data_IF_990277712999
#
_entry.id   IF_990277712999
#
_cell.length_a   1.000
_cell.length_b   1.000
_cell.length_c   1.000
_cell.angle_alpha   90.00
_cell.angle_beta   90.00
_cell.angle_gamma   90.00
#
_symmetry.space_group_name_H-M   'P 1'
#
loop_
_entity.id
_entity.type
_entity.pdbx_description
1 polymer ?
#
# COMPACT_ATOMS: atom_id res chain seq x y z
N UNK A 1 -25.59 6.64 -5.24
CA UNK A 1 -24.20 7.27 -4.18
C UNK A 1 -23.51 8.59 -4.85
N UNK A 2 -22.97 9.14 -3.68
CA UNK A 2 -22.61 9.99 -4.06
C UNK A 2 -21.08 10.29 -4.59
N UNK A 3 -20.57 10.64 -6.39
CA UNK A 3 -19.21 10.78 -6.57
C UNK A 3 -18.18 10.58 -5.82
N UNK A 4 -17.17 9.83 -6.19
CA UNK A 4 -15.60 9.04 -5.50
C UNK A 4 -15.19 10.53 -5.40
N UNK A 5 -13.88 10.39 -4.24
CA UNK A 5 -13.38 11.94 -4.30
C UNK A 5 -12.52 12.08 -5.07
N UNK A 6 -11.71 10.58 -5.26
CA UNK A 6 -10.61 10.04 -6.24
C UNK A 6 -11.45 9.32 -7.23
N UNK A 7 -10.57 9.48 -8.53
CA UNK A 7 -10.87 8.78 -9.47
C UNK A 7 -9.50 7.43 -10.03
N UNK A 8 -8.81 7.74 -9.78
CA UNK A 8 -7.82 6.62 -9.00
C UNK A 8 -6.56 6.80 -8.09
N UNK A 9 -6.60 5.70 -7.41
CA UNK A 9 -6.05 5.26 -5.68
C UNK A 9 -4.46 4.37 -6.16
N UNK A 10 -3.73 4.33 -5.58
CA UNK A 10 -2.90 3.42 -4.79
C UNK A 10 -3.19 2.68 -3.19
N UNK A 11 -3.49 1.45 -3.57
CA UNK A 11 -3.73 1.38 -1.82
C UNK A 11 -2.87 0.59 -2.00
N UNK A 12 -1.88 0.95 -0.67
CA UNK A 12 -0.91 0.26 0.06
C UNK A 12 -1.33 -0.07 1.48
N UNK A 13 -1.08 -1.88 1.13
CA UNK A 13 -1.13 -2.81 2.39
C UNK A 13 0.38 -3.72 2.89
N UNK A 14 0.40 -3.21 4.45
CA UNK A 14 0.94 -4.21 5.44
C UNK A 14 1.58 -5.58 5.22
N UNK A 15 2.20 -6.46 4.75
CA UNK A 15 1.75 -7.73 4.77
C UNK A 15 1.29 -8.30 5.46
N UNK A 16 1.79 -7.72 6.88
CA UNK A 16 1.49 -8.15 8.50
C UNK A 16 0.18 -8.17 8.38
N UNK A 17 -0.36 -6.84 8.08
CA UNK A 17 -2.32 -6.97 8.01
C UNK A 17 -2.51 -7.70 7.51
N UNK A 18 -2.06 -8.25 6.24
CA UNK A 18 -2.56 -9.78 5.85
C UNK A 18 -2.51 -11.29 6.64
N UNK A 19 -2.09 -11.27 7.52
CA UNK A 19 -1.66 -12.14 8.56
C UNK A 19 -2.30 -12.55 9.75
N UNK A 20 -3.57 -11.53 9.77
CA UNK A 20 -4.41 -11.31 10.87
C UNK A 20 -3.26 -11.45 12.50
N UNK A 21 -4.42 -12.01 13.30
CA UNK A 21 -3.39 -12.26 14.69
C UNK A 21 -2.40 -12.98 14.86
N UNK A 22 -2.46 -13.92 13.39
CA UNK A 22 -1.09 -15.14 13.83
C UNK A 22 -0.14 -14.02 13.62
N UNK A 23 0.25 -13.00 13.16
CA UNK A 23 1.05 -12.17 12.18
C UNK A 23 2.20 -12.73 11.36
N UNK A 24 2.17 -14.10 10.98
CA UNK A 24 3.52 -14.66 9.61
C UNK A 24 1.56 -15.80 9.10
N UNK A 25 2.20 -15.72 7.79
CA UNK A 25 1.32 -16.57 6.87
C UNK A 25 0.22 -15.68 5.98
N UNK A 26 -0.99 -16.39 5.63
CA UNK A 26 -2.03 -15.29 5.20
C UNK A 26 -3.46 -15.81 6.10
N UNK A 27 -3.90 -14.74 6.50
CA UNK A 27 -5.22 -14.91 7.26
C UNK A 27 -6.17 -14.89 5.80
N UNK A 28 -7.26 -15.78 5.29
CA UNK A 28 -7.84 -15.74 4.34
C UNK A 28 -9.19 -14.88 4.55
N UNK A 29 -9.68 -14.29 5.69
CA UNK A 29 -10.57 -14.08 6.43
C UNK A 29 -10.33 -12.65 6.33
N UNK A 30 -9.75 -12.04 6.60
CA UNK A 30 -8.53 -10.69 6.81
C UNK A 30 -8.60 -10.68 5.21
N UNK A 31 -7.87 -11.32 4.35
CA UNK A 31 -7.91 -10.86 2.88
C UNK A 31 -9.15 -10.39 2.33
N UNK A 32 -10.49 -11.48 2.48
CA UNK A 32 -11.58 -11.91 1.75
C UNK A 32 -12.09 -10.25 2.19
N UNK A 33 -12.32 -9.76 3.56
CA UNK A 33 -12.76 -8.81 4.38
C UNK A 33 -12.24 -7.21 3.55
N UNK A 34 -10.57 -7.40 2.83
CA UNK A 34 -10.34 -5.97 2.09
C UNK A 34 -10.85 -6.07 0.61
N UNK A 35 -10.67 -7.49 -0.04
CA UNK A 35 -11.09 -7.46 -1.48
C UNK A 35 -12.99 -7.45 -1.44
N UNK A 36 -13.39 -7.71 -0.50
CA UNK A 36 -14.79 -7.16 -0.59
C UNK A 36 -15.10 -5.93 -0.83
N UNK A 37 -14.06 -5.08 -0.10
CA UNK A 37 -14.20 -3.41 0.16
C UNK A 37 -13.09 -3.29 -0.97
N UNK A 38 -12.54 -3.58 -1.60
CA UNK A 38 -11.79 -2.91 -2.99
C UNK A 38 -12.77 -3.35 -4.06
N UNK A 39 -13.35 -4.67 -4.10
CA UNK A 39 -15.00 -4.64 -5.03
C UNK A 39 -15.67 -3.55 -5.08
N UNK A 40 -16.09 -2.75 -4.00
CA UNK A 40 -17.26 -1.98 -3.95
C UNK A 40 -16.46 -0.78 -4.66
N UNK A 41 -15.02 -0.56 -3.96
CA UNK A 41 -14.16 0.86 -4.59
C UNK A 41 -14.41 0.87 -6.12
N UNK A 42 -14.12 -0.26 -6.59
CA UNK A 42 -14.31 -0.35 -8.16
C UNK A 42 -15.92 -0.38 -8.81
N UNK A 43 -16.71 -1.18 -7.90
CA UNK A 43 -18.10 -0.68 -8.62
C UNK A 43 -18.67 0.67 -8.69
N UNK A 44 -17.86 1.32 -7.71
CA UNK A 44 -18.24 2.68 -7.54
C UNK A 44 -17.59 3.25 -8.14
N UNK A 45 -16.73 3.02 -9.51
CA UNK A 45 -16.18 3.46 -10.46
C UNK A 45 -14.69 3.65 -10.60
N UNK A 46 -14.02 3.50 -8.93
CA UNK A 46 -12.56 3.94 -9.12
C UNK A 46 -11.61 2.81 -9.68
N UNK A 47 -10.42 3.90 -9.88
CA UNK A 47 -9.44 2.85 -10.64
C UNK A 47 -8.51 1.95 -9.15
N UNK A 48 -8.06 1.37 -8.85
CA UNK A 48 -7.47 0.55 -7.96
C UNK A 48 -6.26 -0.12 -8.16
N UNK A 49 -4.89 0.64 -7.88
CA UNK A 49 -3.18 -0.07 -7.87
C UNK A 49 -3.35 -0.65 -6.09
N UNK A 50 -2.86 -1.58 -6.22
CA UNK A 50 -2.63 -2.38 -5.27
C UNK A 50 -0.98 -2.63 -4.87
N UNK A 51 -0.46 -2.38 -3.98
CA UNK A 51 0.70 -2.82 -3.53
C UNK A 51 0.75 -3.28 -1.94
N UNK A 52 1.32 -4.82 -1.93
CA UNK A 52 1.76 -5.66 -0.65
C UNK A 52 2.56 -5.74 -0.10
N UNK A 53 3.17 -5.72 1.20
CA UNK A 53 4.53 -5.74 2.04
C UNK A 53 4.72 -7.26 2.07
N UNK A 54 5.69 -7.73 2.14
CA UNK A 54 6.11 -8.91 2.33
C UNK A 54 6.35 -9.22 4.16
N UNK A 55 6.04 -8.21 4.94
CA UNK A 55 6.57 -8.85 6.15
C UNK A 55 6.10 -9.87 6.95
N UNK A 56 4.97 -10.67 6.68
CA UNK A 56 4.17 -11.93 7.16
C UNK A 56 4.94 -12.62 6.81
N UNK A 57 5.70 -13.16 5.73
CA UNK A 57 6.92 -13.87 5.51
C UNK A 57 8.34 -13.39 5.51
N UNK A 58 8.90 -12.55 5.39
CA UNK A 58 10.11 -11.80 4.91
C UNK A 58 10.40 -10.79 5.48
N UNK A 59 11.23 -10.28 6.53
CA UNK A 59 12.55 -9.00 6.50
C UNK A 59 13.75 -9.15 6.55
N UNK A 60 13.68 -8.65 5.58
CA UNK A 60 15.26 -8.87 4.81
C UNK A 60 16.05 -8.23 5.87
N UNK A 61 15.84 -6.62 6.19
CA UNK A 61 16.85 -6.86 7.55
C UNK A 61 16.74 -7.36 8.96
N UNK A 62 15.64 -7.26 9.33
CA UNK A 62 15.66 -8.07 10.65
C UNK A 62 15.49 -9.78 10.55
N UNK A 63 14.96 -10.84 9.49
CA UNK A 63 15.19 -12.09 9.33
C UNK A 63 16.64 -12.49 9.26
N UNK A 64 17.34 -11.25 8.49
CA UNK A 64 18.62 -11.88 8.16
C UNK A 64 19.42 -11.65 9.32
N UNK A 65 19.10 -10.93 9.93
CA UNK A 65 20.19 -10.71 11.31
C UNK A 65 21.34 -10.49 11.06
N UNK A 66 22.30 -10.05 9.79
CA UNK A 66 23.55 -9.98 9.44
C UNK A 66 24.33 -11.37 9.42
N UNK A 67 23.42 -12.13 8.93
CA UNK A 67 23.87 -13.51 8.72
C UNK A 67 23.72 -13.62 7.10
N UNK A 68 22.98 -12.92 6.14
CA UNK A 68 23.01 -12.98 5.15
C UNK A 68 23.13 -12.38 4.32
N UNK A 69 23.75 -11.88 3.18
CA UNK A 69 24.13 -10.28 2.48
C UNK A 69 22.93 -9.74 1.88
N UNK A 70 22.75 -8.55 2.05
CA UNK A 70 21.85 -7.56 2.44
C UNK A 70 20.31 -7.39 1.55
N UNK A 71 21.02 -7.97 -0.09
CA UNK A 71 20.67 -7.61 -1.48
C UNK A 71 19.94 -9.17 -1.61
N UNK A 72 20.29 -9.86 -1.13
CA UNK A 72 19.60 -11.46 -1.30
C UNK A 72 18.63 -11.15 -0.38
N UNK A 73 18.90 -10.86 0.82
CA UNK A 73 17.78 -10.45 1.75
C UNK A 73 16.61 -10.03 1.38
N UNK A 74 16.70 -8.98 0.74
CA UNK A 74 15.52 -7.87 0.02
C UNK A 74 14.78 -8.61 -1.12
N UNK A 75 15.91 -9.39 -2.02
CA UNK A 75 15.17 -10.19 -3.14
C UNK A 75 14.30 -11.13 -2.28
N UNK A 76 14.37 -11.65 -0.96
CA UNK A 76 13.49 -12.87 -0.42
C UNK A 76 12.46 -11.94 -0.30
N UNK A 77 12.64 -10.62 -0.08
CA UNK A 77 11.23 -10.03 0.32
C UNK A 77 10.92 -9.44 -0.40
N UNK A 78 10.92 -8.96 -1.88
CA UNK A 78 10.85 -9.15 -3.18
C UNK A 78 9.46 -10.23 -3.48
N UNK A 79 9.91 -11.30 -3.38
CA UNK A 79 9.42 -12.51 -3.47
C UNK A 79 7.85 -12.65 -2.72
N UNK A 80 8.21 -12.63 -1.41
CA UNK A 80 7.09 -12.19 -0.52
C UNK A 80 6.26 -11.74 -0.77
N UNK A 81 6.22 -10.50 -1.25
CA UNK A 81 4.86 -9.58 -2.14
C UNK A 81 4.72 -10.32 -2.89
N UNK A 82 5.14 -11.13 -3.61
CA UNK A 82 4.30 -11.68 -4.87
C UNK A 82 3.62 -12.88 -4.29
N UNK A 83 3.88 -13.64 -3.43
CA UNK A 83 2.84 -14.65 -2.64
C UNK A 83 1.88 -13.79 -2.33
N UNK A 84 2.17 -12.77 -1.58
CA UNK A 84 0.90 -12.00 -1.10
C UNK A 84 -0.02 -11.37 -2.36
N UNK A 85 0.45 -10.56 -3.35
CA UNK A 85 -0.37 -10.27 -4.52
C UNK A 85 -0.57 -11.44 -5.09
N UNK A 86 -0.45 -12.64 -5.21
CA UNK A 86 -1.31 -14.18 -5.77
C UNK A 86 -2.71 -14.37 -4.91
N UNK A 87 -2.01 -14.06 -3.58
CA UNK A 87 -3.59 -14.43 -2.79
C UNK A 87 -4.43 -13.54 -2.91
N UNK A 88 -3.84 -12.48 -2.93
CA UNK A 88 -4.82 -11.26 -2.91
C UNK A 88 -5.59 -11.31 -4.45
N UNK A 89 -4.97 -11.73 -5.19
CA UNK A 89 -5.40 -11.60 -7.51
C UNK A 89 -6.66 -12.63 -7.03
N UNK A 90 -6.35 -13.63 -6.35
CA UNK A 90 -7.07 -15.19 -6.56
C UNK A 90 -8.42 -14.69 -5.86
N UNK A 91 -8.14 -14.14 -4.34
CA UNK A 91 -9.41 -13.52 -3.89
C UNK A 91 -10.34 -12.31 -4.48
N UNK A 92 -10.02 -11.74 -4.86
CA UNK A 92 -10.33 -10.43 -5.92
C UNK A 92 -11.01 -11.25 -7.04
N UNK A 93 -10.92 -12.20 -7.67
CA UNK A 93 -11.09 -12.50 -9.21
C UNK A 93 -12.40 -13.70 -8.36
N UNK A 94 -12.11 -14.52 -7.34
CA UNK A 94 -13.49 -15.40 -6.83
C UNK A 94 -14.58 -14.43 -6.61
N UNK A 95 -14.12 -13.01 -6.52
CA UNK A 95 -15.18 -12.15 -5.92
C UNK A 95 -15.78 -11.72 -7.92
N UNK A 96 -14.91 -12.24 -8.48
CA UNK A 96 -15.62 -11.18 -9.72
C UNK A 96 -15.16 -10.14 -10.28
N UNK A 97 -14.39 -9.74 -9.80
CA UNK A 97 -12.90 -8.54 -9.73
C UNK A 97 -12.42 -9.30 -10.99
N UNK A 98 -11.85 -8.26 -12.01
CA UNK A 98 -10.31 -8.66 -12.73
C UNK A 98 -9.93 -7.90 -12.86
N UNK A 99 -8.24 -9.03 -12.31
CA UNK A 99 -7.26 -8.53 -11.47
C UNK A 99 -6.26 -8.74 -12.95
N UNK A 100 -4.93 -7.83 -12.65
CA UNK A 100 -3.68 -7.96 -13.13
C UNK A 100 -2.59 -8.00 -11.94
N UNK A 101 -1.72 -9.14 -11.74
CA UNK A 101 -0.88 -8.97 -11.32
C UNK A 101 0.43 -8.52 -11.90
N UNK A 102 1.41 -7.41 -11.65
CA UNK A 102 2.53 -7.07 -12.48
C UNK A 102 3.56 -7.06 -11.52
N UNK A 103 4.81 -7.55 -11.86
CA UNK A 103 6.34 -7.85 -11.16
C UNK A 103 7.16 -6.66 -11.59
N UNK A 104 8.29 -6.12 -10.68
CA UNK A 104 9.16 -5.37 -11.29
C UNK A 104 10.16 -6.31 -11.44
N UNK A 105 10.37 -7.48 -11.06
CA UNK A 105 11.18 -8.41 -11.20
C UNK A 105 10.83 -9.44 -12.39
N UNK A 106 11.39 -9.77 -13.57
CA UNK A 106 10.32 -10.88 -14.18
C UNK A 106 10.26 -12.26 -14.28
N UNK A 107 9.11 -12.59 -14.17
CA UNK A 107 8.53 -14.49 -13.94
C UNK A 107 7.34 -14.07 -14.24
N UNK A 108 7.36 -14.24 -15.64
CA UNK A 108 6.42 -14.42 -16.82
C UNK A 108 5.54 -15.74 -16.94
N UNK A 109 5.90 -16.86 -16.05
CA UNK A 109 5.05 -17.93 -15.98
C UNK A 109 3.98 -17.54 -14.93
N UNK A 110 4.19 -16.54 -13.98
CA UNK A 110 3.67 -16.24 -12.96
C UNK A 110 2.36 -15.05 -13.17
N UNK A 111 3.44 -13.95 -13.31
CA UNK A 111 2.80 -12.73 -13.83
C UNK A 111 3.44 -11.82 -14.64
N UNK A 112 2.49 -10.80 -14.96
CA UNK A 112 2.61 -9.87 -16.18
C UNK A 112 4.60 -8.91 -15.57
N UNK A 113 5.12 -9.15 -16.45
CA UNK A 113 6.53 -7.99 -16.37
C UNK A 113 5.24 -6.50 -16.11
N UNK A 114 5.95 -5.67 -15.39
CA UNK A 114 5.76 -4.57 -15.11
C UNK A 114 5.69 -3.57 -16.34
N UNK A 115 4.99 -2.86 -16.77
CA UNK A 115 5.05 -1.51 -17.45
C UNK A 115 3.98 -0.52 -17.78
N UNK A 116 4.44 0.32 -17.70
CA UNK A 116 3.52 1.33 -16.93
C UNK A 116 2.41 1.67 -18.10
N UNK A 117 2.21 1.97 -19.10
CA UNK A 117 1.42 1.89 -20.13
C UNK A 117 -0.16 1.11 -20.25
N UNK A 118 0.85 -0.50 -19.57
CA UNK A 118 0.10 -1.82 -19.80
C UNK A 118 -0.89 -1.41 -18.24
N UNK A 119 0.03 -0.74 -17.40
CA UNK A 119 -0.49 -1.09 -16.40
C UNK A 119 -1.64 0.23 -16.29
N UNK A 120 -1.84 0.98 -16.41
CA UNK A 120 -2.56 2.43 -16.60
C UNK A 120 -3.74 1.91 -17.34
N UNK A 121 -3.85 1.08 -18.54
CA UNK A 121 -4.23 0.57 -19.83
C UNK A 121 -5.44 -0.46 -18.76
N UNK A 122 -4.74 -1.69 -18.09
CA UNK A 122 -5.57 -2.24 -17.28
C UNK A 122 -6.40 -1.26 -16.03
N UNK A 123 -6.25 -0.45 -15.76
CA UNK A 123 -6.89 0.65 -14.71
C UNK A 123 -7.88 1.04 -15.18
N UNK A 124 -7.40 1.96 -16.30
CA UNK A 124 -8.81 2.30 -17.32
C UNK A 124 -9.79 1.14 -17.78
N UNK A 125 -9.59 0.18 -17.91
CA UNK A 125 -10.49 -1.05 -18.36
C UNK A 125 -11.42 -1.31 -17.08
N UNK A 126 -11.02 -0.95 -15.91
CA UNK A 126 -11.58 -1.07 -14.59
C UNK A 126 -11.15 -2.21 -14.25
N UNK A 127 -10.25 -2.99 -14.16
CA UNK A 127 -9.29 -3.86 -13.74
C UNK A 127 -8.28 -3.61 -12.59
N UNK A 128 -8.60 -4.45 -11.18
CA UNK A 128 -7.16 -4.15 -10.26
C UNK A 128 -5.91 -4.69 -10.78
N UNK A 129 -5.12 -3.85 -10.85
CA UNK A 129 -3.35 -4.00 -10.57
C UNK A 129 -2.80 -4.31 -9.72
N UNK A 130 -2.21 -5.34 -9.06
CA UNK A 130 -0.99 -5.68 -8.19
C UNK A 130 0.50 -5.63 -8.53
N UNK A 131 0.96 -4.96 -7.38
CA UNK A 131 2.17 -4.46 -8.21
C UNK A 131 2.85 -5.25 -7.29
N UNK A 132 3.89 -6.51 -7.32
CA UNK A 132 4.62 -7.04 -6.69
C UNK A 132 6.09 -7.08 -6.76
N UNK A 133 6.95 -7.25 -5.82
CA UNK A 133 8.26 -6.82 -6.49
C UNK A 133 8.94 -5.64 -5.68
N UNK A 134 8.09 -4.76 -5.27
CA UNK A 134 7.75 -2.80 -5.12
C UNK A 134 8.91 -2.18 -5.89
N UNK A 135 10.13 -1.77 -5.61
CA UNK A 135 10.72 -1.09 -7.22
C UNK A 135 11.45 -2.43 -7.97
N UNK A 136 11.81 -3.44 -6.99
CA UNK A 136 12.74 -4.75 -8.12
C UNK A 136 14.07 -3.72 -8.01
N UNK A 137 14.62 -3.26 -6.94
CA UNK A 137 15.84 -3.17 -6.35
C UNK A 137 15.91 -2.89 -5.19
N UNK A 138 17.39 -3.65 -4.34
CA UNK A 138 17.37 -3.64 -3.47
C UNK A 138 17.41 -2.73 -2.52
N UNK A 139 17.83 -2.43 -1.12
CA UNK A 139 17.69 -1.14 -0.44
C UNK A 139 16.80 -0.06 -0.56
N UNK A 140 15.54 -0.45 -0.69
CA UNK A 140 14.30 0.50 -1.04
C UNK A 140 12.92 -0.59 -0.11
N UNK A 141 12.02 0.42 0.61
CA UNK A 141 11.29 -0.03 1.11
C UNK A 141 9.72 -0.62 0.39
N UNK A 142 8.74 -1.14 0.62
CA UNK A 142 7.65 -1.34 -0.19
C UNK A 142 6.97 0.16 0.13
N UNK A 143 7.23 0.95 0.96
CA UNK A 143 6.37 2.60 0.91
C UNK A 143 7.07 3.19 -0.17
N UNK A 144 8.27 3.03 -0.46
CA UNK A 144 9.13 3.72 -1.49
C UNK A 144 8.32 2.66 -2.90
N UNK A 145 8.59 1.97 -2.72
CA UNK A 145 7.81 0.95 -3.96
C UNK A 145 6.42 1.57 -4.35
N UNK A 146 5.64 2.23 -3.34
CA UNK A 146 4.18 2.83 -3.44
C UNK A 146 4.07 3.60 -3.96
N UNK A 147 4.96 4.63 -3.49
CA UNK A 147 4.79 5.65 -3.86
C UNK A 147 5.12 5.82 -5.37
N UNK A 148 6.53 5.45 -5.73
CA UNK A 148 6.82 4.97 -7.25
C UNK A 148 5.92 4.84 -7.88
N UNK A 149 4.84 3.55 -7.54
CA UNK A 149 3.79 3.05 -8.57
C UNK A 149 3.20 4.21 -8.69
N UNK A 150 2.32 5.08 -7.52
CA UNK A 150 1.50 5.70 -7.59
C UNK A 150 1.79 7.02 -8.18
N UNK A 151 3.28 7.32 -8.29
CA UNK A 151 3.54 8.78 -9.55
C UNK A 151 3.67 8.66 -11.26
N UNK A 152 4.00 7.09 -11.67
CA UNK A 152 3.88 6.33 -12.34
C UNK A 152 2.81 6.38 -13.24
N UNK A 153 1.38 5.68 -12.50
CA UNK A 153 0.16 5.65 -12.88
C UNK A 153 -0.66 6.27 -12.76
N UNK A 154 0.02 7.66 -12.27
CA UNK A 154 -1.24 9.15 -12.22
C UNK A 154 -1.79 8.72 -11.08
N UNK A 155 -1.78 8.12 -9.93
CA UNK A 155 -2.67 8.14 -8.66
C UNK A 155 -3.36 9.62 -8.37
N UNK A 156 -4.29 9.72 -7.84
CA UNK A 156 -5.26 10.88 -7.16
C UNK A 156 -4.23 11.08 -5.79
N UNK A 157 -4.17 10.19 -4.79
CA UNK A 157 -3.88 9.64 -3.60
C UNK A 157 -3.11 8.12 -3.44
N UNK A 158 -2.28 7.95 -2.42
CA UNK A 158 -2.03 7.08 -1.89
C UNK A 158 -2.88 7.01 -0.73
N UNK A 159 -3.11 5.72 -0.49
CA UNK A 159 -4.37 5.05 0.47
C UNK A 159 -3.41 4.49 1.87
N UNK A 160 -2.75 4.52 2.80
CA UNK A 160 -2.02 4.07 3.30
C UNK A 160 -2.61 3.28 4.63
N UNK A 161 -2.81 1.78 4.58
CA UNK A 161 -3.94 1.21 5.51
C UNK A 161 -2.74 0.62 6.01
N UNK A 162 -3.00 0.95 8.16
CA UNK A 162 -1.63 0.38 8.53
C UNK A 162 -2.31 -0.21 9.99
N UNK A 163 -1.50 -0.66 10.54
CA UNK A 163 -2.40 -0.70 12.38
C UNK A 163 -2.29 0.36 13.02
N UNK A 164 -1.84 1.59 12.42
CA UNK A 164 -2.33 2.63 13.51
C UNK A 164 -3.29 3.46 12.69
N UNK A 165 -4.18 4.32 13.48
CA UNK A 165 -5.32 5.24 12.52
C UNK A 165 -5.30 6.41 12.30
N UNK A 166 -4.00 6.93 12.47
CA UNK A 166 -3.30 8.35 11.73
C UNK A 166 -1.95 8.36 11.73
N UNK A 167 -1.10 9.97 11.72
CA UNK A 167 -0.11 9.87 12.45
C UNK A 167 -0.38 11.03 13.68
N UNK A 168 0.73 10.54 14.78
CA UNK A 168 0.82 11.25 15.66
C UNK A 168 2.21 12.01 15.96
N UNK A 169 2.22 13.11 16.81
CA UNK A 169 3.18 13.46 17.63
C UNK A 169 4.65 12.99 17.82
N UNK A 170 3.81 11.80 18.50
CA UNK A 170 4.60 10.85 19.25
C UNK A 170 4.48 9.46 18.96
N UNK A 171 5.02 8.40 19.22
CA UNK A 171 4.25 6.81 19.57
C UNK A 171 3.13 6.87 20.57
N UNK A 172 2.25 6.96 19.85
CA UNK A 172 1.63 6.51 21.65
C UNK A 172 0.73 5.39 22.18
N UNK A 173 1.77 4.06 21.59
CA UNK A 173 2.36 3.11 22.51
C UNK A 173 3.26 3.02 23.51
N UNK A 174 4.21 4.49 23.21
CA UNK A 174 4.46 4.79 24.31
C UNK A 174 4.71 6.40 25.11
N UNK A 175 4.01 7.10 24.25
CA UNK A 175 3.78 8.57 24.95
C UNK A 175 2.10 8.73 25.22
N UNK A 176 1.51 8.39 26.24
CA UNK A 176 0.19 8.66 26.34
C UNK A 176 -0.71 10.16 25.92
N UNK A 177 0.10 11.15 25.96
CA UNK A 177 0.23 12.45 25.18
C UNK A 177 0.30 12.30 24.32
N UNK A 178 0.75 11.76 23.45
CA UNK A 178 0.85 11.71 21.48
C UNK A 178 -0.57 12.69 20.91
N UNK A 179 -0.59 13.07 20.43
CA UNK A 179 -1.74 13.90 19.44
C UNK A 179 -1.91 12.96 18.14
N UNK A 180 -3.17 12.96 17.81
CA UNK A 180 -3.45 12.80 16.21
C UNK A 180 -3.61 13.60 15.57
N UNK A 181 -2.84 14.01 14.41
CA UNK A 181 -3.17 14.70 12.92
C UNK A 181 -4.49 14.24 12.55
N UNK A 182 -5.39 15.54 12.37
CA UNK A 182 -6.09 15.08 10.98
C UNK A 182 -5.62 15.29 9.92
N UNK A 183 -4.64 16.55 9.38
CA UNK A 183 -3.56 17.02 8.56
C UNK A 183 -2.50 17.00 8.85
N UNK A 184 -1.35 17.20 7.86
CA UNK A 184 0.01 17.46 8.27
C UNK A 184 0.86 17.87 6.83
N UNK A 185 1.90 18.46 6.39
CA UNK A 185 2.87 19.38 5.87
C UNK A 185 3.49 17.78 5.74
N UNK A 186 3.89 17.45 4.21
CA UNK A 186 5.46 16.94 4.21
C UNK A 186 6.29 17.47 4.85
N UNK A 187 6.57 18.61 4.92
CA UNK A 187 7.88 18.87 5.71
C UNK A 187 7.60 19.24 7.07
N UNK A 188 6.60 19.18 8.24
CA UNK A 188 6.29 18.80 9.15
C UNK A 188 6.68 17.70 9.60
N UNK A 189 6.38 16.51 8.18
CA UNK A 189 6.47 14.83 8.55
C UNK A 189 7.95 14.80 8.72
N UNK A 190 8.76 15.37 7.50
CA UNK A 190 10.13 15.31 7.50
C UNK A 190 11.08 15.99 8.99
N UNK A 191 10.89 17.27 9.32
CA UNK A 191 11.66 17.87 10.10
C UNK A 191 11.20 17.20 11.47
N UNK A 192 10.00 16.95 11.76
CA UNK A 192 9.93 15.92 13.27
C UNK A 192 10.02 14.30 13.55
N UNK A 193 10.88 14.17 12.17
CA UNK A 193 10.69 12.32 11.79
C UNK A 193 10.09 11.46 12.44
N UNK A 194 8.38 11.76 12.02
CA UNK A 194 7.18 11.17 11.99
C UNK A 194 7.05 9.93 11.64
N UNK A 195 7.01 8.77 11.89
CA UNK A 195 6.83 7.26 11.33
C UNK A 195 5.74 7.36 10.68
N UNK A 196 5.62 8.39 9.25
CA UNK A 196 4.37 7.80 8.48
C UNK A 196 5.00 6.46 7.66
N UNK A 197 5.81 7.10 6.60
CA UNK A 197 6.47 6.39 5.66
C UNK A 197 8.33 6.33 5.94
N UNK A 198 8.59 5.63 4.97
CA UNK A 198 10.70 5.73 5.40
C UNK A 198 10.81 7.39 4.70
N UNK A 199 11.90 7.84 5.19
CA UNK A 199 12.03 9.27 4.20
C UNK A 199 11.99 9.48 2.95
N UNK A 200 12.48 8.63 2.00
CA UNK A 200 13.19 8.68 0.96
C UNK A 200 11.38 8.01 0.01
N UNK A 201 10.31 7.46 0.65
CA UNK A 201 8.98 7.52 0.17
C UNK A 201 8.16 8.86 0.35
N UNK A 202 8.60 9.51 1.78
CA UNK A 202 8.25 11.02 1.97
C UNK A 202 8.28 11.95 1.26
N UNK A 203 10.20 11.89 0.84
CA UNK A 203 10.27 13.10 -0.36
C UNK A 203 9.88 12.54 -1.69
N UNK A 204 9.77 11.21 -2.05
CA UNK A 204 8.92 11.55 -3.19
C UNK A 204 8.08 11.55 -3.55
N UNK A 205 6.81 11.43 -2.44
CA UNK A 205 5.17 11.67 -2.33
C UNK A 205 5.79 13.56 -2.64
N UNK A 206 6.12 13.93 -1.73
CA UNK A 206 6.16 15.70 -1.82
C UNK A 206 6.40 16.17 -2.89
N UNK A 207 7.65 15.41 -3.73
CA UNK A 207 8.05 16.15 -5.20
C UNK A 207 7.29 15.85 -6.47
N UNK A 208 6.57 14.73 -6.43
CA UNK A 208 5.36 14.49 -6.58
C UNK A 208 4.08 14.92 -6.80
N UNK A 209 3.79 15.74 -5.75
CA UNK A 209 2.30 16.19 -5.10
C UNK A 209 1.27 15.40 -4.72
N UNK A 210 1.85 14.06 -4.35
CA UNK A 210 0.72 13.16 -3.96
C UNK A 210 0.39 13.21 -2.92
N UNK A 211 -0.70 13.05 -2.33
CA UNK A 211 -1.97 12.89 -0.70
C UNK A 211 -1.53 11.76 -0.76
N UNK A 212 -1.16 11.41 0.46
CA UNK A 212 -0.99 10.25 1.57
C UNK A 212 -2.02 10.07 2.53
N UNK A 213 -3.43 9.67 2.72
CA UNK A 213 -4.18 9.19 3.59
C UNK A 213 -3.58 7.81 4.39
N UNK A 214 -3.77 8.15 5.82
CA UNK A 214 -3.14 7.12 6.51
C UNK A 214 -4.79 6.82 7.34
N UNK A 215 -5.08 5.41 7.71
CA UNK A 215 -5.70 5.05 8.19
C UNK A 215 -5.50 3.32 8.78
N UNK A 216 -6.33 3.58 9.66
CA UNK A 216 -6.44 1.97 10.76
C UNK A 216 -7.44 1.10 8.87
N UNK A 217 -6.43 -0.34 8.93
CA UNK A 217 -7.08 -1.73 8.47
C UNK A 217 -7.84 -2.52 8.95
N UNK A 218 -7.90 -2.25 10.49
CA UNK A 218 -8.46 -2.50 11.38
C UNK A 218 -9.87 -2.95 10.95
N UNK A 219 -10.75 -1.51 10.56
CA UNK A 219 -11.73 -1.61 9.80
C UNK A 219 -11.72 -1.57 7.93
N UNK A 220 -12.04 -2.46 7.08
CA UNK A 220 -11.61 -2.67 5.81
C UNK A 220 -12.23 -1.83 5.05
N UNK A 221 -13.43 -1.33 5.86
CA UNK A 221 -14.83 -0.51 4.70
C UNK A 221 -13.85 1.02 5.33
N UNK A 222 -12.71 1.32 6.05
CA UNK A 222 -12.37 2.34 6.19
C UNK A 222 -11.58 3.13 4.79
N UNK A 223 -11.61 2.21 3.84
CA UNK A 223 -11.00 1.93 2.53
C UNK A 223 -11.92 2.73 1.72
N UNK A 224 -12.81 2.03 1.17
CA UNK A 224 -13.87 2.93 0.86
C UNK A 224 -14.50 4.10 1.48
N UNK A 225 -14.64 4.43 2.46
CA UNK A 225 -14.68 6.41 3.33
C UNK A 225 -14.14 6.51 2.54
N UNK A 226 -12.91 6.66 3.18
CA UNK A 226 -11.44 7.41 2.64
C UNK A 226 -11.77 7.77 1.11
N UNK A 227 -11.89 6.52 0.13
CA UNK A 227 -12.27 6.85 -1.29
C UNK A 227 -13.32 7.70 -1.52
N UNK A 228 -14.73 7.77 -0.78
CA UNK A 228 -15.54 8.51 -0.90
C UNK A 228 -15.32 10.27 -0.42
N UNK A 229 -14.36 10.68 -0.02
CA UNK A 229 -13.72 12.00 0.71
C UNK A 229 -14.44 11.72 2.21
N UNK A 230 -14.76 11.15 2.96
CA UNK A 230 -14.87 11.25 4.41
C UNK A 230 -13.61 11.33 5.09
N UNK A 231 -13.15 12.18 6.33
CA UNK A 231 -12.39 12.40 7.09
C UNK A 231 -11.56 11.45 8.18
N UNK A 232 -11.09 10.57 7.37
CA UNK A 232 -10.67 8.95 8.56
C UNK A 232 -9.46 9.34 8.60
N UNK A 233 -8.52 8.98 9.32
CA UNK A 233 -7.04 9.03 9.65
C UNK A 233 -6.54 10.68 9.12
N UNK A 234 -5.37 10.33 8.70
CA UNK A 234 -4.74 11.69 8.63
C UNK A 234 -4.15 11.63 7.33
N UNK A 235 -4.67 13.09 6.87
CA UNK A 235 -4.25 13.16 5.61
C UNK A 235 -2.36 13.83 5.72
N UNK A 236 -1.43 13.56 5.06
CA UNK A 236 -0.32 14.21 4.60
C UNK A 236 -0.01 15.14 3.34
N UNK A 237 -0.02 16.00 3.13
CA UNK A 237 -0.28 16.29 1.81
C UNK A 237 1.00 17.91 2.02
N UNK A 238 0.91 18.20 0.65
CA UNK A 238 1.98 19.59 0.63
C UNK A 238 1.62 21.13 1.50
N UNK A 239 -0.11 21.32 1.32
CA UNK A 239 0.02 22.94 2.05
C UNK A 239 -1.50 22.30 2.60
N UNK A 240 -1.70 22.75 4.05
CA UNK A 240 -2.99 22.21 4.35
C UNK A 240 -4.25 23.19 4.62
#
# INVERSE_FOLDING_TARGET
MSEPKYKRVLLKISGEALAGDAHRGLDFDVIGGVCDVIRQCVEAGVQVGVVVGGGNFWRGVKDGGGKMERTRADHMGMLATVINALAVADCLEQRGVEVRVQTAIAMNQIAEPYIRSKAIRHLEKGRVVIFGCGTGNPFFSTDTGAVLRAAEIGADAILLAKNIDGVYSADPAKDPTAVKYDAITYDEVLARHLAVMDTTATSLSMDNHIPVQVFALKDPQNILRVVMGEPIGTIVKEEL
#
